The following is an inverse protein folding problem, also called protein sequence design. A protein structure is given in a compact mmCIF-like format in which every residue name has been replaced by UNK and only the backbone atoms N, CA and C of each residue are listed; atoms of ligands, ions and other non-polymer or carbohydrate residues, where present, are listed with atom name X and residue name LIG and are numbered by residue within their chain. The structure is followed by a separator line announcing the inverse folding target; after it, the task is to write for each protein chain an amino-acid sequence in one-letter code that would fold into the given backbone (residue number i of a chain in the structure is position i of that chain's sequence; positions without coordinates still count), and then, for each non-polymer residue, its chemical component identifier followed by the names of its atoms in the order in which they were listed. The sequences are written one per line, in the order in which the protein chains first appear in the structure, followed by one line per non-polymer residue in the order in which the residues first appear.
data_IF_290979034024
#
_entry.id   IF_290979034024
#
_cell.length_a   1.000
_cell.length_b   1.000
_cell.length_c   1.000
_cell.angle_alpha   90.00
_cell.angle_beta   90.00
_cell.angle_gamma   90.00
#
_symmetry.space_group_name_H-M   'P 1'
#
loop_
_entity.id
_entity.type
_entity.pdbx_description
1 polymer ?
#
# COMPACT_ATOMS: atom_id res chain seq x y z
N UNK A 1 -10.30 21.29 13.95
CA UNK A 1 -10.03 20.20 13.30
C UNK A 1 -8.68 20.18 12.86
N UNK A 2 -8.40 18.75 13.29
CA UNK A 2 -6.83 18.73 12.39
C UNK A 2 -6.67 18.33 11.11
N UNK A 3 -5.72 18.24 10.95
CA UNK A 3 -5.20 17.69 9.05
C UNK A 3 -5.50 16.75 8.69
N UNK A 4 -5.48 15.37 9.48
CA UNK A 4 -5.97 14.55 9.31
C UNK A 4 -7.67 14.56 8.70
N UNK A 5 -8.51 14.88 9.66
CA UNK A 5 -10.34 14.87 9.64
C UNK A 5 -10.37 15.71 8.64
N UNK A 6 -9.73 17.03 8.31
CA UNK A 6 -9.81 17.30 6.50
C UNK A 6 -9.86 17.20 5.82
N UNK A 7 -8.08 16.11 5.74
CA UNK A 7 -7.74 15.08 4.64
C UNK A 7 -8.91 14.19 4.18
N UNK A 8 -9.35 13.60 5.23
CA UNK A 8 -10.38 12.68 5.57
C UNK A 8 -11.85 12.89 4.84
N UNK A 9 -12.50 14.30 5.38
CA UNK A 9 -13.28 14.81 4.91
C UNK A 9 -13.42 14.74 3.38
N UNK A 10 -11.97 14.94 2.82
CA UNK A 10 -11.70 15.14 1.53
C UNK A 10 -12.08 13.54 0.95
N UNK A 11 -11.54 12.55 1.49
CA UNK A 11 -11.90 11.54 0.57
C UNK A 11 -12.92 10.33 0.86
N UNK A 12 -14.12 10.83 2.38
CA UNK A 12 -15.37 10.64 3.04
C UNK A 12 -14.83 9.09 3.57
N UNK A 13 -13.73 8.81 3.71
CA UNK A 13 -13.40 7.48 4.10
C UNK A 13 -12.72 7.19 5.76
N UNK A 14 -12.40 8.14 6.23
CA UNK A 14 -12.41 7.55 7.98
C UNK A 14 -13.21 6.52 8.37
N UNK A 15 -14.05 6.78 9.02
CA UNK A 15 -15.76 6.21 9.50
C UNK A 15 -16.39 6.14 8.63
N UNK A 16 -17.64 4.84 8.15
CA UNK A 16 -18.73 5.00 7.52
C UNK A 16 -19.34 4.03 8.71
N UNK A 17 -20.58 4.15 8.72
CA UNK A 17 -22.11 3.93 9.03
C UNK A 17 -22.51 3.97 9.01
N UNK A 18 -23.33 2.48 8.72
CA UNK A 18 -24.47 2.00 7.42
C UNK A 18 -24.17 2.25 6.31
N UNK A 19 -22.96 2.76 5.96
CA UNK A 19 -22.59 2.51 4.52
C UNK A 19 -22.37 4.32 4.14
N UNK A 20 -22.50 4.95 4.77
CA UNK A 20 -21.96 6.38 4.61
C UNK A 20 -21.19 7.14 5.42
N UNK A 21 -20.56 8.09 4.87
CA UNK A 21 -19.15 8.56 5.72
C UNK A 21 -19.72 9.40 6.79
N UNK A 22 -19.45 9.16 7.81
CA UNK A 22 -19.43 10.11 9.21
C UNK A 22 -19.55 11.32 9.44
N UNK A 23 -20.03 12.22 8.14
CA UNK A 23 -19.92 13.73 8.07
C UNK A 23 -21.30 14.23 8.60
N UNK A 24 -22.61 13.49 8.53
CA UNK A 24 -23.37 14.58 8.80
C UNK A 24 -24.25 13.25 9.54
N UNK A 25 -24.79 13.55 10.91
CA UNK A 25 -25.78 12.96 11.27
C UNK A 25 -27.18 12.49 11.04
N UNK A 26 -27.86 13.23 10.34
CA UNK A 26 -29.04 13.47 9.41
C UNK A 26 -28.76 12.09 8.14
N UNK A 27 -27.62 12.21 7.51
CA UNK A 27 -27.54 11.38 6.69
C UNK A 27 -27.49 9.57 7.38
N UNK A 28 -26.51 9.60 8.33
CA UNK A 28 -26.08 8.24 8.98
C UNK A 28 -27.30 7.79 9.65
N UNK A 29 -28.28 8.46 9.99
CA UNK A 29 -29.69 7.85 10.25
C UNK A 29 -30.90 7.44 9.82
N UNK A 30 -30.31 8.51 8.48
CA UNK A 30 -31.30 8.22 7.25
C UNK A 30 -30.67 6.70 6.65
N UNK A 31 -29.50 6.59 6.26
CA UNK A 31 -29.04 5.13 6.05
C UNK A 31 -29.45 4.10 6.69
N UNK A 32 -29.05 4.31 8.53
CA UNK A 32 -29.26 3.39 9.38
C UNK A 32 -30.57 2.90 9.61
N UNK A 33 -31.34 4.14 9.23
CA UNK A 33 -33.32 3.80 9.09
C UNK A 33 -33.27 2.31 7.68
N UNK A 34 -33.00 2.61 6.60
CA UNK A 34 -33.02 2.10 6.09
C UNK A 34 -32.44 0.67 5.73
N UNK A 35 -31.55 0.47 6.28
CA UNK A 35 -30.81 -0.76 7.12
C UNK A 35 -31.63 -1.54 8.08
N UNK A 36 -32.81 -0.71 8.53
CA UNK A 36 -33.53 -1.22 9.77
C UNK A 36 -32.59 -1.11 10.86
N UNK A 37 -31.70 -1.01 11.30
CA UNK A 37 -31.14 -0.71 12.39
C UNK A 37 -31.37 0.47 13.36
N UNK A 38 -31.91 -0.23 14.33
CA UNK A 38 -32.36 0.18 15.35
C UNK A 38 -31.48 1.20 16.80
N UNK A 39 -30.33 0.39 17.17
CA UNK A 39 -29.56 0.15 17.82
C UNK A 39 -28.07 0.26 16.78
N UNK A 40 -26.82 0.87 16.94
CA UNK A 40 -25.95 0.97 16.64
C UNK A 40 -25.00 -0.14 16.99
N UNK A 41 -24.83 -1.20 16.31
CA UNK A 41 -23.84 -2.08 16.74
C UNK A 41 -22.65 -1.89 16.26
N UNK A 42 -21.55 -2.63 16.70
CA UNK A 42 -20.16 -2.31 15.96
C UNK A 42 -19.85 -3.18 14.82
N UNK A 43 -20.60 -3.65 14.52
CA UNK A 43 -20.61 -4.30 12.75
C UNK A 43 -21.26 -3.39 11.55
N UNK A 44 -22.05 -2.23 12.34
CA UNK A 44 -22.21 -1.41 11.53
C UNK A 44 -21.06 -0.21 10.99
N UNK A 45 -20.45 0.27 12.29
CA UNK A 45 -18.96 0.97 11.60
C UNK A 45 -17.85 0.21 11.14
N UNK A 46 -17.16 0.75 10.00
CA UNK A 46 -16.59 0.50 8.85
C UNK A 46 -15.69 1.40 9.50
N UNK A 47 -14.30 0.81 9.80
CA UNK A 47 -13.28 2.45 10.14
C UNK A 47 -12.48 1.49 8.96
N UNK A 48 -11.91 2.74 8.36
CA UNK A 48 -10.88 2.69 6.89
C UNK A 48 -9.51 2.26 7.58
N UNK A 49 -9.20 0.86 7.43
CA UNK A 49 -7.62 0.80 8.39
C UNK A 49 -6.49 1.07 7.81
N UNK A 50 -6.55 1.69 6.32
CA UNK A 50 -5.12 2.31 5.95
C UNK A 50 -4.93 3.58 6.38
N UNK A 51 -5.96 4.26 7.21
CA UNK A 51 -5.65 5.59 7.77
C UNK A 51 -5.99 5.79 8.91
N UNK A 52 -6.22 4.62 10.05
CA UNK A 52 -6.67 4.08 11.57
C UNK A 52 -5.47 4.87 12.27
N UNK A 53 -4.08 4.21 12.06
CA UNK A 53 -2.95 4.52 12.74
C UNK A 53 -2.28 6.05 12.49
N UNK A 54 -2.63 6.84 11.45
CA UNK A 54 -2.20 8.42 11.25
C UNK A 54 -3.38 8.66 11.83
N UNK A 55 -4.42 8.53 11.88
CA UNK A 55 -5.64 9.54 12.46
C UNK A 55 -5.58 8.97 13.95
N UNK A 56 -5.07 8.36 14.46
CA UNK A 56 -5.66 7.84 16.22
C UNK A 56 -4.62 8.73 16.88
N UNK A 57 -3.47 8.95 16.93
CA UNK A 57 -2.83 10.55 17.50
C UNK A 57 -3.80 11.61 18.12
N UNK A 58 -4.25 12.05 16.35
CA UNK A 58 -5.45 13.07 16.91
C UNK A 58 -6.88 13.24 17.80
N UNK A 59 -6.92 11.63 17.37
CA UNK A 59 -8.29 11.19 17.86
C UNK A 59 -8.26 11.01 19.51
N UNK A 60 -6.69 10.73 19.85
CA UNK A 60 -6.64 10.84 21.52
C UNK A 60 -6.00 12.19 21.76
N UNK A 61 -6.30 13.18 21.06
CA UNK A 61 -6.15 14.41 21.73
C UNK A 61 -4.33 14.34 22.15
N UNK A 62 -3.64 13.87 21.52
CA UNK A 62 -2.26 13.96 21.38
C UNK A 62 -1.60 15.40 21.14
N UNK A 63 0.07 15.96 21.33
CA UNK A 63 0.46 17.14 20.84
C UNK A 63 0.31 16.90 19.51
N UNK A 64 0.23 17.90 18.53
CA UNK A 64 0.99 18.15 17.66
C UNK A 64 2.01 17.39 16.99
N UNK A 65 3.07 17.67 17.60
CA UNK A 65 4.30 16.73 17.48
C UNK A 65 4.49 15.25 17.51
N UNK A 66 3.51 14.83 18.11
CA UNK A 66 3.60 13.48 18.23
C UNK A 66 2.31 12.84 16.97
N UNK A 67 1.41 13.61 16.86
CA UNK A 67 0.92 13.27 15.50
C UNK A 67 1.44 13.08 14.00
N UNK A 68 2.81 14.69 14.05
CA UNK A 68 3.52 14.82 12.77
C UNK A 68 4.65 13.71 13.13
N UNK A 69 5.28 13.20 14.21
CA UNK A 69 6.05 11.82 14.54
C UNK A 69 5.60 10.94 13.86
N UNK A 70 4.15 10.21 13.67
CA UNK A 70 3.55 9.28 13.42
C UNK A 70 3.27 8.84 11.98
N UNK A 71 3.23 10.54 11.45
CA UNK A 71 3.25 10.53 10.54
C UNK A 71 4.47 10.44 9.07
N UNK A 72 5.50 10.82 9.41
CA UNK A 72 6.58 10.87 9.04
C UNK A 72 7.44 9.58 9.29
N UNK A 73 6.84 9.05 10.37
CA UNK A 73 7.58 7.36 10.66
C UNK A 73 6.72 6.76 9.71
N UNK A 74 5.43 6.72 9.52
CA UNK A 74 4.95 6.10 8.68
C UNK A 74 5.01 6.35 7.44
N UNK A 75 5.76 7.16 6.62
CA UNK A 75 6.08 7.82 5.22
C UNK A 75 7.39 7.03 5.55
N UNK A 76 8.28 7.25 5.94
CA UNK A 76 9.57 6.84 6.28
C UNK A 76 9.31 5.39 5.98
N UNK A 77 8.52 4.55 6.38
CA UNK A 77 8.56 3.29 6.19
C UNK A 77 8.68 2.85 5.32
N UNK A 78 7.19 2.84 4.55
CA UNK A 78 6.48 3.23 3.17
C UNK A 78 7.65 3.63 2.53
N UNK A 79 8.23 4.29 2.49
CA UNK A 79 9.17 4.95 1.47
C UNK A 79 10.96 3.78 1.50
N UNK A 80 11.26 3.78 2.93
CA UNK A 80 11.88 2.18 2.95
C UNK A 80 11.64 1.13 1.99
N UNK A 81 10.14 0.72 2.73
CA UNK A 81 9.79 -0.74 1.20
C UNK A 81 9.97 -0.64 0.18
N UNK A 82 9.78 0.78 -0.15
CA UNK A 82 9.43 0.94 -1.69
C UNK A 82 10.70 0.62 -2.54
N UNK A 83 11.28 1.55 -1.50
CA UNK A 83 12.92 1.73 -2.21
C UNK A 83 13.85 0.35 -2.30
N UNK A 84 13.55 -0.34 -1.47
CA UNK A 84 14.19 -1.70 -1.31
C UNK A 84 13.62 -2.76 -2.27
N UNK A 85 12.32 -2.45 -2.38
CA UNK A 85 11.57 -3.55 -3.33
C UNK A 85 11.97 -3.14 -5.03
N UNK A 86 11.83 -1.36 -5.74
CA UNK A 86 12.25 -1.11 -6.55
C UNK A 86 13.96 -1.10 -6.89
N UNK A 87 14.60 -1.37 -6.05
CA UNK A 87 15.93 -1.37 -6.39
C UNK A 87 16.52 -3.50 -6.51
N UNK A 88 15.64 -3.88 -5.73
CA UNK A 88 15.79 -5.31 -6.29
C UNK A 88 14.92 -5.88 -7.71
N UNK A 89 13.79 -5.45 -7.92
CA UNK A 89 13.57 -5.40 -8.84
C UNK A 89 14.48 -4.63 -10.69
N UNK A 90 14.61 -3.71 -10.07
CA UNK A 90 15.64 -3.21 -11.12
C UNK A 90 17.26 -4.17 -11.41
N UNK A 91 17.52 -4.21 -9.99
CA UNK A 91 18.27 -5.36 -9.90
C UNK A 91 18.26 -6.70 -10.87
N UNK A 92 17.52 -7.22 -10.51
CA UNK A 92 16.89 -8.66 -11.09
C UNK A 92 16.36 -8.62 -12.52
N UNK A 93 16.01 -7.43 -13.18
CA UNK A 93 15.39 -7.20 -14.31
C UNK A 93 16.73 -6.93 -15.26
N UNK A 94 17.88 -6.01 -14.62
CA UNK A 94 19.10 -5.73 -15.44
C UNK A 94 20.23 -6.44 -15.70
N UNK A 95 20.08 -7.95 -14.22
CA UNK A 95 20.82 -9.22 -14.34
C UNK A 95 20.30 -10.45 -15.07
N UNK A 96 18.91 -10.13 -15.46
CA UNK A 96 18.38 -11.41 -15.97
C UNK A 96 18.14 -11.26 -17.52
N UNK A 97 17.33 -9.98 -17.35
CA UNK A 97 17.04 -9.63 -18.69
C UNK A 97 18.19 -8.89 -19.83
N UNK A 98 18.77 -8.15 -19.21
CA UNK A 98 19.97 -7.04 -20.11
C UNK A 98 20.79 -8.13 -20.33
N UNK A 99 21.72 -8.36 -19.22
CA UNK A 99 22.98 -8.87 -19.60
C UNK A 99 22.37 -10.38 -19.69
N UNK A 100 22.06 -11.49 -19.13
CA UNK A 100 21.66 -12.61 -19.43
C UNK A 100 21.07 -12.92 -21.11
N UNK A 101 20.26 -11.67 -21.23
CA UNK A 101 19.22 -12.01 -22.74
C UNK A 101 19.58 -11.10 -23.58
N UNK A 102 20.33 -9.74 -23.67
CA UNK A 102 20.72 -8.86 -24.62
C UNK A 102 22.15 -8.82 -24.66
N UNK A 103 22.94 -8.25 -23.66
CA UNK A 103 24.40 -8.49 -23.80
C UNK A 103 25.42 -9.06 -22.70
N UNK A 104 25.58 -10.00 -23.05
CA UNK A 104 26.61 -10.93 -22.24
C UNK A 104 27.57 -10.43 -21.93
N UNK A 105 28.06 -9.35 -22.35
CA UNK A 105 29.96 -9.01 -22.52
C UNK A 105 29.79 -7.46 -22.12
N UNK A 106 28.73 -6.71 -21.64
CA UNK A 106 28.31 -5.37 -20.95
C UNK A 106 29.06 -5.25 -19.67
N UNK A 107 29.94 -4.23 -19.90
CA UNK A 107 30.75 -3.80 -18.85
C UNK A 107 30.05 -3.09 -17.56
N UNK A 108 30.36 -3.49 -16.32
CA UNK A 108 29.66 -3.26 -15.28
C UNK A 108 29.07 -1.67 -14.78
N UNK A 109 29.88 -0.68 -15.10
CA UNK A 109 29.75 0.36 -15.66
C UNK A 109 27.97 0.69 -16.40
N UNK A 110 27.88 0.01 -17.57
CA UNK A 110 26.98 0.08 -18.21
C UNK A 110 25.37 -0.69 -17.95
N UNK A 111 25.92 -1.89 -17.40
CA UNK A 111 24.59 -2.10 -16.07
C UNK A 111 24.30 -1.41 -15.59
N UNK A 112 25.24 -1.13 -14.59
CA UNK A 112 24.29 0.29 -13.51
C UNK A 112 23.40 1.15 -14.12
N UNK A 113 24.02 2.02 -15.40
CA UNK A 113 23.19 2.86 -15.61
C UNK A 113 21.56 2.40 -16.30
N UNK A 114 21.62 0.97 -17.42
CA UNK A 114 20.52 0.18 -17.37
C UNK A 114 19.87 -0.04 -16.31
N UNK A 115 20.21 -0.59 -14.92
CA UNK A 115 19.29 -0.60 -13.73
C UNK A 115 18.90 0.38 -13.16
N UNK A 116 19.27 1.62 -13.73
CA UNK A 116 19.01 2.53 -12.80
C UNK A 116 17.82 3.43 -14.02
N UNK A 117 17.95 3.32 -14.91
CA UNK A 117 16.81 3.59 -16.55
C UNK A 117 16.15 2.94 -15.96
N UNK A 118 15.89 1.11 -15.52
CA UNK A 118 14.65 0.66 -15.69
C UNK A 118 14.27 0.71 -14.13
N UNK A 119 14.70 1.20 -13.08
CA UNK A 119 14.44 1.72 -11.96
C UNK A 119 13.22 2.87 -11.76
N UNK A 120 13.92 3.57 -12.76
CA UNK A 120 12.90 4.85 -13.06
C UNK A 120 11.51 4.41 -13.72
N UNK A 121 11.66 3.51 -15.02
CA UNK A 121 10.91 3.28 -15.76
C UNK A 121 9.85 2.09 -14.64
N UNK A 122 10.11 1.39 -13.93
CA UNK A 122 9.07 0.78 -12.79
C UNK A 122 8.85 1.53 -12.01
N UNK A 123 9.43 2.49 -11.26
CA UNK A 123 8.68 3.59 -10.88
C UNK A 123 7.60 4.24 -11.22
N UNK A 124 8.04 4.60 -12.31
CA UNK A 124 6.69 5.37 -12.82
C UNK A 124 5.37 4.56 -13.04
N UNK A 125 5.91 3.50 -13.56
CA UNK A 125 4.66 2.21 -14.06
C UNK A 125 4.03 1.65 -12.63
N UNK A 126 4.71 1.61 -11.65
CA UNK A 126 4.03 2.02 -10.06
C UNK A 126 3.34 2.74 -9.31
N UNK A 127 3.76 4.03 -9.99
CA UNK A 127 3.00 5.00 -9.41
C UNK A 127 1.78 5.33 -9.88
N UNK A 128 2.29 4.93 -11.41
CA UNK A 128 0.67 4.81 -12.34
C UNK A 128 -0.45 3.90 -11.66
N UNK A 129 -0.01 2.88 -11.82
CA UNK A 129 -0.91 1.62 -11.13
C UNK A 129 -0.97 1.75 -9.82
N UNK A 130 -0.47 2.78 -8.53
CA UNK A 130 -1.33 3.08 -7.69
C UNK A 130 -1.96 4.37 -7.61
N UNK A 131 -2.15 5.21 -8.44
CA UNK A 131 -3.04 6.29 -8.86
C UNK A 131 -4.37 5.67 -9.11
N UNK A 132 -4.67 4.80 -9.85
CA UNK A 132 -5.91 4.02 -10.04
C UNK A 132 -6.61 3.13 -9.07
N UNK A 133 -5.90 3.60 -7.63
CA UNK A 133 -7.05 2.73 -6.43
C UNK A 133 -7.41 1.67 -6.63
N UNK A 134 -7.13 0.08 -6.97
CA UNK A 134 -7.89 -0.43 -7.72
C UNK A 134 -8.46 -1.10 -6.48
N UNK A 135 -8.27 -1.18 -4.93
CA UNK A 135 -8.36 -2.00 -3.85
C UNK A 135 -7.78 -1.03 -2.49
N UNK A 136 -8.54 -1.63 -1.25
CA UNK A 136 -7.89 -1.70 0.35
C UNK A 136 -6.08 -2.01 -0.03
N UNK A 137 -5.43 -1.70 0.67
CA UNK A 137 -3.56 -1.42 0.61
C UNK A 137 -3.45 -3.43 0.57
N UNK A 138 -4.32 -3.83 2.12
CA UNK A 138 -4.34 -5.19 2.64
C UNK A 138 -4.85 -6.08 1.57
N UNK A 139 -5.34 -5.73 0.53
CA UNK A 139 -6.06 -7.24 -0.18
C UNK A 139 -4.87 -6.95 -1.85
N UNK A 140 -4.21 -5.46 -1.95
CA UNK A 140 -3.45 -5.43 -3.02
C UNK A 140 -1.99 -6.48 -2.74
N UNK A 141 -1.88 -5.98 -1.24
CA UNK A 141 -0.49 -6.44 -0.62
C UNK A 141 -0.84 -8.03 -0.49
N UNK A 142 -2.07 -8.80 -0.13
CA UNK A 142 -2.32 -9.92 -0.36
C UNK A 142 -1.84 -10.87 -1.46
N UNK A 143 -2.79 -10.26 -2.24
CA UNK A 143 -2.46 -10.75 -3.59
C UNK A 143 -1.17 -10.55 -4.36
N UNK A 144 -0.55 -9.94 -3.94
CA UNK A 144 0.81 -9.93 -4.81
C UNK A 144 1.79 -10.87 -4.01
N UNK A 145 1.94 -11.45 -2.68
CA UNK A 145 2.21 -12.29 -2.26
C UNK A 145 1.67 -13.51 -1.83
N UNK A 146 0.92 -14.01 -2.68
CA UNK A 146 0.45 -14.79 -3.09
C UNK A 146 0.62 -15.46 -3.89
N UNK A 147 0.41 -14.73 -4.80
CA UNK A 147 1.27 -14.67 -6.45
C UNK A 147 2.95 -15.21 -6.31
N UNK A 148 3.43 -14.12 -5.46
CA UNK A 148 4.97 -14.62 -5.40
C UNK A 148 5.22 -15.89 -4.42
N UNK A 149 4.27 -16.25 -3.54
CA UNK A 149 4.54 -17.81 -2.88
C UNK A 149 4.41 -18.69 -3.90
N UNK A 150 2.67 -18.84 -4.33
CA UNK A 150 2.27 -19.75 -5.47
C UNK A 150 3.64 -19.95 -6.59
N UNK A 151 4.01 -19.00 -6.88
CA UNK A 151 4.60 -19.41 -7.80
C UNK A 151 6.37 -19.58 -7.52
N UNK A 152 6.93 -19.20 -6.46
CA UNK A 152 8.43 -18.91 -5.98
C UNK A 152 8.58 -20.66 -5.47
N UNK A 153 7.83 -20.47 -4.11
CA UNK A 153 7.35 -21.46 -3.29
C UNK A 153 8.01 -23.15 -4.13
N UNK A 154 6.87 -23.29 -4.99
CA UNK A 154 7.31 -24.63 -5.07
C UNK A 154 8.43 -24.96 -6.19
N UNK A 155 9.18 -24.04 -6.75
CA UNK A 155 10.22 -23.80 -7.63
C UNK A 155 11.86 -23.81 -6.21
N UNK A 156 11.36 -23.29 -5.61
CA UNK A 156 12.39 -22.96 -4.68
C UNK A 156 12.56 -24.75 -3.53
N UNK A 157 11.54 -25.39 -3.29
CA UNK A 157 11.38 -26.49 -2.76
C UNK A 157 11.97 -27.69 -3.80
N UNK A 158 11.49 -27.72 -5.07
CA UNK A 158 11.92 -28.77 -5.93
C UNK A 158 13.58 -28.38 -6.29
N UNK A 159 13.98 -26.99 -6.22
CA UNK A 159 15.45 -27.39 -6.10
C UNK A 159 16.03 -27.24 -5.14
N UNK A 160 15.55 -27.57 -3.92
CA UNK A 160 16.93 -27.66 -3.01
C UNK A 160 16.67 -29.23 -2.60
N UNK A 161 15.29 -30.15 -2.83
CA UNK A 161 15.28 -30.94 -1.79
C UNK A 161 15.37 -32.08 -3.97
N UNK A 162 15.43 -31.98 -5.00
CA UNK A 162 14.65 -32.41 -5.99
C UNK A 162 16.50 -32.63 -6.58
N UNK A 163 17.02 -33.95 -6.60
CA UNK A 163 18.12 -33.98 -6.84
C UNK A 163 18.33 -34.70 -8.24
N UNK A 164 17.42 -34.34 -9.44
CA UNK A 164 17.48 -34.67 -10.43
C UNK A 164 18.40 -33.95 -11.31
#
# INVERSE_FOLDING_TARGET
AGWMMRWAAADNTLVQICGKAATDTAAIVAACAEKGVTALSFADINLNADMIVLATPEMAGMPYVISGLVAAGGLAAALSTADGLLLAIANALSHDIYYKMIDQNAPTSRRLIVSRILLVMVAVLAAYVASTKPSDILSMVSWAFSLAAGGLFPALVLGVWWKR
#
